data_IF_294890497022
#
_entry.id   IF_294890497022
#
_cell.length_a   1.000
_cell.length_b   1.000
_cell.length_c   1.000
_cell.angle_alpha   90.00
_cell.angle_beta   90.00
_cell.angle_gamma   90.00
#
_symmetry.space_group_name_H-M   'P 1'
#
loop_
_entity.id
_entity.type
_entity.pdbx_description
1 polymer ?
#
# COMPACT_ATOMS: atom_id res chain seq x y z
N UNK A 1 -6.91 -11.92 -16.93
CA UNK A 1 -7.87 -13.82 -16.27
C UNK A 1 -7.89 -13.32 -14.84
N UNK A 2 -7.55 -13.02 -14.06
CA UNK A 2 -7.78 -12.50 -12.32
C UNK A 2 -8.84 -11.14 -12.57
N UNK A 3 -8.51 -10.10 -13.05
CA UNK A 3 -9.24 -9.08 -12.95
C UNK A 3 -10.36 -9.00 -13.60
N UNK A 4 -10.96 -10.22 -14.64
CA UNK A 4 -12.47 -10.56 -15.61
C UNK A 4 -13.03 -11.56 -14.51
N UNK A 5 -12.37 -12.25 -13.60
CA UNK A 5 -13.16 -12.90 -13.21
C UNK A 5 -13.39 -12.61 -11.62
N UNK A 6 -12.64 -11.29 -11.38
CA UNK A 6 -13.57 -10.59 -9.91
C UNK A 6 -14.72 -9.51 -10.67
N UNK A 7 -14.33 -9.63 -12.19
CA UNK A 7 -15.54 -8.80 -12.52
C UNK A 7 -17.22 -9.39 -12.46
N UNK A 8 -16.35 -10.98 -12.65
CA UNK A 8 -17.82 -11.58 -13.35
C UNK A 8 -18.26 -12.85 -11.58
N UNK A 9 -17.79 -11.85 -10.63
CA UNK A 9 -17.61 -13.31 -8.77
C UNK A 9 -17.19 -14.29 -9.33
N UNK A 10 -16.47 -14.74 -9.74
CA UNK A 10 -16.12 -16.30 -10.03
C UNK A 10 -15.20 -16.66 -9.04
N UNK A 11 -15.29 -16.45 -7.56
CA UNK A 11 -14.88 -16.58 -6.58
C UNK A 11 -14.19 -18.11 -6.53
N UNK A 12 -15.04 -19.19 -6.94
CA UNK A 12 -14.13 -20.57 -6.70
C UNK A 12 -13.00 -20.61 -7.56
N UNK A 13 -13.13 -20.21 -9.33
CA UNK A 13 -12.12 -19.64 -10.43
C UNK A 13 -10.87 -18.93 -9.58
N UNK A 14 -11.27 -17.42 -9.07
CA UNK A 14 -10.25 -16.94 -8.15
C UNK A 14 -9.45 -17.94 -7.29
N UNK A 15 -10.58 -18.59 -6.35
CA UNK A 15 -9.58 -19.45 -4.95
C UNK A 15 -8.65 -20.74 -5.57
N UNK A 16 -8.91 -21.32 -6.58
CA UNK A 16 -8.25 -21.95 -6.94
C UNK A 16 -6.59 -21.38 -7.63
N UNK A 17 -7.38 -19.89 -8.67
CA UNK A 17 -5.94 -19.36 -8.90
C UNK A 17 -4.68 -19.14 -7.41
N UNK A 18 -5.31 -18.70 -6.26
CA UNK A 18 -4.94 -19.13 -5.15
C UNK A 18 -4.36 -19.60 -4.59
N UNK A 19 -4.82 -20.59 -4.44
CA UNK A 19 -4.11 -22.45 -4.41
C UNK A 19 -2.66 -22.79 -5.07
N UNK A 20 -3.32 -22.46 -6.71
CA UNK A 20 -2.45 -22.95 -7.70
C UNK A 20 -0.93 -22.05 -7.35
N UNK A 21 -0.86 -20.51 -6.92
CA UNK A 21 0.02 -19.84 -6.51
C UNK A 21 0.69 -19.96 -5.49
N UNK A 22 -0.01 -20.33 -4.55
CA UNK A 22 -0.02 -20.55 -2.84
C UNK A 22 1.17 -21.88 -3.00
N UNK A 23 0.80 -23.30 -3.71
CA UNK A 23 1.30 -24.62 -4.34
C UNK A 23 2.89 -24.51 -4.88
N UNK A 24 2.75 -23.27 -5.98
CA UNK A 24 4.38 -23.51 -6.96
C UNK A 24 4.98 -22.74 -5.82
N UNK A 25 6.30 -23.46 -6.15
CA UNK A 25 7.61 -22.79 -5.62
C UNK A 25 8.33 -22.35 -6.91
N UNK A 26 7.61 -21.57 -7.94
CA UNK A 26 7.69 -21.00 -9.57
C UNK A 26 8.83 -20.12 -9.29
N UNK A 27 9.91 -20.46 -10.22
CA UNK A 27 11.27 -19.91 -10.82
C UNK A 27 11.01 -18.32 -11.34
N UNK A 28 9.53 -17.86 -10.95
CA UNK A 28 9.55 -16.72 -11.31
C UNK A 28 8.80 -16.22 -10.38
N UNK A 29 8.48 -15.44 -9.30
CA UNK A 29 7.85 -14.85 -8.88
C UNK A 29 6.95 -13.86 -9.44
N UNK A 30 5.54 -14.22 -9.77
CA UNK A 30 4.91 -13.05 -10.33
C UNK A 30 4.27 -11.94 -9.13
N UNK A 31 4.57 -10.50 -8.55
CA UNK A 31 3.94 -10.38 -7.22
C UNK A 31 2.68 -9.05 -8.10
N UNK A 32 2.15 -9.45 -9.32
CA UNK A 32 0.93 -8.92 -9.82
C UNK A 32 -0.50 -10.02 -9.23
N UNK A 33 0.20 -11.23 -8.63
CA UNK A 33 -0.80 -12.14 -8.26
C UNK A 33 -1.13 -11.71 -6.91
N UNK A 34 -0.45 -11.92 -6.02
CA UNK A 34 -0.30 -11.63 -4.33
C UNK A 34 -0.94 -9.94 -4.70
N UNK A 35 -0.64 -9.07 -5.19
CA UNK A 35 -0.97 -7.55 -5.15
C UNK A 35 -2.89 -7.50 -5.65
N UNK A 36 -3.43 -8.55 -6.48
CA UNK A 36 -4.63 -8.62 -6.25
C UNK A 36 -5.31 -9.08 -5.34
N UNK A 37 -4.82 -10.14 -4.48
CA UNK A 37 -5.25 -10.65 -3.42
C UNK A 37 -5.02 -9.98 -2.28
N UNK A 38 -4.57 -9.34 -1.89
CA UNK A 38 -4.52 -8.44 -0.71
C UNK A 38 -5.48 -7.34 -0.95
N UNK A 39 -5.56 -6.41 -2.85
CA UNK A 39 -6.51 -5.66 -2.83
C UNK A 39 -8.18 -6.17 -2.63
N UNK A 40 -8.27 -7.40 -2.54
CA UNK A 40 -9.74 -8.24 -3.07
C UNK A 40 -9.65 -8.86 -1.66
N UNK A 41 -8.85 -9.57 -1.04
CA UNK A 41 -9.31 -9.19 0.73
C UNK A 41 -9.60 -8.00 1.40
N UNK A 42 -8.75 -6.93 0.89
CA UNK A 42 -9.20 -5.49 1.86
C UNK A 42 -10.31 -4.90 1.48
N UNK A 43 -11.05 -5.72 -0.03
CA UNK A 43 -12.17 -4.93 0.20
C UNK A 43 -13.25 -5.78 0.36
N UNK A 44 -13.42 -6.59 0.73
CA UNK A 44 -14.38 -7.56 1.82
C UNK A 44 -13.91 -7.32 3.10
N UNK A 45 -12.81 -6.88 3.89
CA UNK A 45 -12.70 -6.48 4.98
C UNK A 45 -11.90 -7.59 5.50
N UNK A 46 -11.56 -8.38 4.55
CA UNK A 46 -11.08 -9.97 5.39
C UNK A 46 -9.36 -9.30 5.60
N UNK A 47 -8.70 -8.46 6.37
CA UNK A 47 -7.84 -8.02 6.64
C UNK A 47 -7.06 -8.85 7.04
N UNK A 48 -7.02 -10.12 7.68
CA UNK A 48 -6.12 -11.14 8.03
C UNK A 48 -5.57 -11.57 6.83
N UNK A 49 -6.88 -12.22 5.73
CA UNK A 49 -6.11 -12.82 4.81
C UNK A 49 -4.88 -12.13 3.95
N UNK A 50 -5.55 -10.79 3.95
CA UNK A 50 -4.37 -9.65 3.41
C UNK A 50 -3.13 -9.64 3.38
N UNK A 51 -2.81 -9.78 5.06
CA UNK A 51 -2.07 -9.65 6.18
C UNK A 51 -1.16 -11.12 5.57
N UNK A 52 -1.86 -12.03 5.57
CA UNK A 52 -0.97 -13.58 6.01
C UNK A 52 -0.50 -13.57 3.82
N UNK A 53 -1.56 -12.96 3.14
CA UNK A 53 -0.62 -13.10 1.43
C UNK A 53 0.76 -11.95 1.57
N UNK A 54 0.88 -10.65 2.69
CA UNK A 54 1.85 -9.91 2.44
C UNK A 54 2.99 -10.48 3.31
N UNK A 55 2.45 -11.19 4.14
CA UNK A 55 3.70 -12.12 4.58
C UNK A 55 4.67 -12.60 3.65
N UNK A 56 3.85 -13.48 3.02
CA UNK A 56 4.07 -14.46 2.39
C UNK A 56 5.39 -13.85 1.06
N UNK A 57 4.59 -12.48 0.97
CA UNK A 57 5.60 -11.68 -0.43
C UNK A 57 6.68 -10.95 0.34
N UNK A 58 6.48 -10.97 1.49
CA UNK A 58 7.44 -10.23 2.43
C UNK A 58 8.77 -11.56 2.80
N UNK A 59 8.37 -12.62 3.01
CA UNK A 59 9.49 -13.57 3.18
C UNK A 59 10.06 -13.78 1.61
N UNK A 60 9.56 -13.80 0.28
CA UNK A 60 9.65 -14.73 -0.68
C UNK A 60 10.68 -13.16 -1.41
N UNK A 61 10.15 -12.06 -1.09
CA UNK A 61 10.85 -11.00 -1.79
C UNK A 61 11.90 -10.09 -1.24
N UNK A 62 11.47 -10.14 0.46
CA UNK A 62 12.59 -9.17 1.73
C UNK A 62 12.74 -8.18 1.41
N UNK A 63 13.30 -7.45 0.98
CA UNK A 63 14.04 -5.88 1.05
C UNK A 63 13.09 -5.16 -0.47
N UNK A 64 13.00 -6.28 -1.19
CA UNK A 64 12.25 -6.19 -2.79
C UNK A 64 10.96 -6.01 -2.52
N UNK A 65 10.39 -6.27 -1.58
CA UNK A 65 8.84 -5.62 -1.47
C UNK A 65 8.58 -4.42 -2.17
N UNK A 66 8.12 -3.73 -3.53
CA UNK A 66 7.66 -2.47 -4.01
C UNK A 66 6.67 -1.52 -2.78
N UNK A 67 6.82 -0.41 -2.84
CA UNK A 67 6.26 0.42 -2.51
C UNK A 67 4.27 0.43 -2.84
N UNK A 68 4.34 -0.30 -4.36
CA UNK A 68 3.25 -0.41 -5.06
C UNK A 68 2.38 -1.24 -3.88
N UNK A 69 3.07 -2.47 -3.26
CA UNK A 69 2.47 -3.29 -2.23
C UNK A 69 2.28 -3.04 -1.27
N UNK A 70 2.99 -2.67 -0.30
CA UNK A 70 3.03 -1.59 1.01
C UNK A 70 1.53 -0.51 0.76
N UNK A 71 1.83 0.26 -0.17
CA UNK A 71 0.17 1.16 -0.55
C UNK A 71 -1.10 0.67 -0.43
N UNK A 72 -1.21 -0.47 -1.85
CA UNK A 72 -2.10 -1.08 -1.34
C UNK A 72 -2.70 -1.63 -0.04
N UNK A 73 -1.63 -2.07 0.81
CA UNK A 73 -2.18 -2.81 1.99
C UNK A 73 -2.33 -1.42 3.34
N UNK A 74 -1.68 -0.49 2.60
CA UNK A 74 -2.03 1.12 3.66
C UNK A 74 -3.92 1.54 3.51
N UNK A 75 -4.12 1.53 1.92
CA UNK A 75 -5.36 1.49 1.91
C UNK A 75 -6.28 0.80 1.80
N UNK A 76 -5.89 -0.57 2.45
CA UNK A 76 -7.20 -1.49 2.86
C UNK A 76 -7.10 -1.71 3.63
N UNK A 77 -6.27 -1.23 5.10
CA UNK A 77 -6.13 -0.85 6.27
C UNK A 77 -7.26 0.72 6.63
N UNK A 78 -7.02 1.39 5.90
CA UNK A 78 -7.42 3.15 5.83
C UNK A 78 -9.08 2.58 5.79
N UNK A 79 -9.62 1.96 4.67
CA UNK A 79 -11.00 1.59 4.58
C UNK A 79 -11.37 0.80 5.55
N UNK A 80 -10.73 0.12 6.37
CA UNK A 80 -11.10 -0.70 7.08
C UNK A 80 -11.09 -0.12 8.98
N UNK A 81 -10.54 1.40 8.75
CA UNK A 81 -10.22 2.00 9.93
C UNK A 81 -9.15 1.82 10.87
N UNK A 82 -7.90 0.46 10.14
CA UNK A 82 -6.90 0.31 11.06
C UNK A 82 -5.65 1.79 10.90
N UNK A 83 -6.08 2.64 11.45
CA UNK A 83 -5.40 3.81 10.61
C UNK A 83 -3.97 3.90 10.75
N UNK A 84 -3.75 3.31 12.27
CA UNK A 84 -1.82 3.43 12.98
C UNK A 84 -1.54 2.40 12.19
N UNK A 85 -2.31 0.97 11.41
CA UNK A 85 -1.48 0.27 10.45
C UNK A 85 -1.07 0.63 9.04
N UNK A 86 -2.54 1.49 8.57
CA UNK A 86 -2.45 2.40 7.67
C UNK A 86 -1.23 3.14 7.42
N UNK A 87 -0.70 4.49 8.81
CA UNK A 87 0.06 5.31 8.66
C UNK A 87 1.45 4.41 8.69
N UNK A 88 1.78 3.12 9.11
CA UNK A 88 2.89 2.51 8.66
C UNK A 88 3.37 1.79 7.32
N UNK A 89 2.10 1.18 7.07
CA UNK A 89 2.22 0.59 5.56
C UNK A 89 2.69 1.99 4.67
N UNK A 90 1.96 3.34 5.14
CA UNK A 90 2.65 4.03 4.13
C UNK A 90 4.08 4.60 4.07
N UNK A 91 4.38 4.57 5.57
CA UNK A 91 5.80 4.69 5.93
C UNK A 91 6.57 3.66 4.80
N UNK A 92 6.35 2.66 4.86
CA UNK A 92 7.02 1.68 4.25
C UNK A 92 6.97 1.46 2.40
N UNK A 93 5.96 2.21 2.37
CA UNK A 93 5.37 2.53 0.82
C UNK A 93 6.06 3.54 0.38
N UNK A 94 6.94 4.43 1.31
CA UNK A 94 7.83 5.97 0.93
C UNK A 94 9.14 4.73 0.35
N UNK A 95 9.56 4.65 1.55
CA UNK A 95 11.16 3.69 1.39
C UNK A 95 10.92 2.85 0.82
N UNK A 96 10.14 1.90 0.23
CA UNK A 96 10.42 1.44 -0.84
C UNK A 96 9.98 1.84 -2.07
N UNK A 97 9.32 2.77 -2.45
CA UNK A 97 9.46 3.64 -3.84
C UNK A 97 10.75 4.14 -4.19
N UNK A 98 11.01 4.05 -5.78
CA UNK A 98 12.52 4.60 -6.03
C UNK A 98 11.88 6.23 -6.65
N UNK A 99 12.34 6.75 -6.69
CA UNK A 99 12.63 8.02 -7.39
C UNK A 99 11.74 7.95 -8.23
N UNK A 100 10.90 8.61 -8.98
CA UNK A 100 9.85 8.58 -10.11
C UNK A 100 9.08 7.67 -9.77
N UNK A 101 8.73 6.98 -9.01
CA UNK A 101 7.64 6.16 -8.63
C UNK A 101 6.47 7.07 -8.53
N UNK A 102 5.59 6.20 -8.28
CA UNK A 102 4.09 6.50 -7.68
C UNK A 102 3.41 6.33 -6.49
N UNK A 103 3.54 7.09 -5.51
CA UNK A 103 2.73 6.93 -4.58
C UNK A 103 1.54 6.75 -4.62
N UNK A 104 0.88 5.82 -3.68
CA UNK A 104 -1.25 6.18 -3.81
C UNK A 104 -1.24 8.08 -2.78
N UNK A 105 -1.56 8.67 -3.47
CA UNK A 105 -1.44 10.45 -2.72
C UNK A 105 -3.29 10.13 -2.31
N UNK A 106 -3.91 9.19 -2.05
CA UNK A 106 -4.83 9.52 -1.18
C UNK A 106 -4.60 9.22 -0.30
N UNK A 107 -4.57 7.59 0.10
CA UNK A 107 -3.70 7.01 1.50
C UNK A 107 -3.03 8.28 2.17
N UNK A 108 -1.91 8.85 1.44
CA UNK A 108 -0.83 10.20 1.98
C UNK A 108 -1.85 10.89 2.60
N UNK A 109 -2.65 11.52 1.70
CA UNK A 109 -3.71 12.68 2.35
C UNK A 109 -4.78 11.78 3.75
N UNK A 110 -5.09 10.95 3.78
CA UNK A 110 -6.00 9.88 4.66
C UNK A 110 -4.98 9.84 6.21
N UNK A 111 -3.47 9.83 5.89
CA UNK A 111 -2.96 9.44 7.04
C UNK A 111 -2.29 10.52 7.53
N UNK A 112 -2.14 11.85 6.51
CA UNK A 112 -1.75 12.90 7.17
C UNK A 112 -3.01 14.12 7.89
N UNK A 113 -4.12 13.42 7.40
CA UNK A 113 -5.57 13.78 8.07
C UNK A 113 -5.58 13.32 9.59
N UNK A 114 -5.26 12.11 9.30
CA UNK A 114 -5.60 11.23 10.79
C UNK A 114 -4.29 11.24 11.32
N UNK A 115 -3.03 11.83 11.69
CA UNK A 115 -1.85 12.01 12.75
C UNK A 115 -2.34 13.28 13.07
N UNK A 116 -2.76 14.20 11.75
CA UNK A 116 -3.28 15.90 12.48
C UNK A 116 -4.14 15.99 13.83
N UNK A 117 -5.57 15.15 13.24
CA UNK A 117 -6.24 15.14 14.39
C UNK A 117 -6.34 14.07 15.51
N UNK A 118 -4.78 13.27 15.16
CA UNK A 118 -3.92 13.00 16.36
C UNK A 118 -3.36 13.62 17.58
N UNK A 119 -2.78 15.08 16.65
CA UNK A 119 -1.94 16.02 17.48
C UNK A 119 -0.20 15.62 17.26
N UNK A 120 -0.63 14.34 16.38
CA UNK A 120 1.00 13.98 16.16
C UNK A 120 1.55 14.71 14.75
N UNK A 121 1.60 16.15 14.62
CA UNK A 121 2.03 16.97 13.48
C UNK A 121 3.37 16.43 13.30
N UNK A 122 4.46 16.23 14.17
CA UNK A 122 6.03 15.96 13.65
C UNK A 122 5.84 15.06 12.62
N UNK A 123 5.29 13.66 13.27
CA UNK A 123 5.42 12.33 12.52
C UNK A 123 4.34 12.56 10.97
N UNK A 124 3.71 14.01 10.73
CA UNK A 124 3.44 14.20 9.31
C UNK A 124 3.87 14.93 8.42
N UNK A 125 4.66 15.90 9.29
CA UNK A 125 5.72 16.70 8.57
C UNK A 125 7.32 15.64 8.29
N UNK A 126 7.46 14.42 9.18
CA UNK A 126 8.52 13.66 8.72
C UNK A 126 8.01 12.69 7.59
N UNK A 127 7.00 12.27 7.39
CA UNK A 127 6.27 11.92 5.91
C UNK A 127 6.54 12.50 4.85
N UNK A 128 6.16 13.76 4.99
CA UNK A 128 5.93 14.79 3.94
C UNK A 128 7.61 15.38 3.13
N UNK A 129 8.69 15.60 4.30
CA UNK A 129 9.79 15.81 3.94
C UNK A 129 10.72 14.68 3.64
N UNK A 130 9.98 13.34 3.83
CA UNK A 130 11.25 11.75 3.17
C UNK A 130 10.29 11.75 1.39
N UNK A 131 8.95 11.89 1.77
CA UNK A 131 8.45 12.13 0.18
C UNK A 131 9.29 13.67 -0.89
N UNK A 132 9.84 14.59 -0.40
CA UNK A 132 9.77 15.54 -1.08
C UNK A 132 11.56 15.46 -0.99
N UNK A 133 12.03 14.65 -0.11
CA UNK A 133 13.79 13.87 -0.30
C UNK A 133 13.83 12.89 -1.42
N UNK A 134 12.99 12.56 -1.71
CA UNK A 134 12.67 10.94 -2.53
C UNK A 134 12.65 12.04 -3.97
N UNK A 135 12.00 13.05 -3.97
CA UNK A 135 11.29 13.05 -5.36
C UNK A 135 10.29 12.31 -5.67
N UNK A 136 9.49 11.69 -4.65
CA UNK A 136 7.75 11.40 -4.81
C UNK A 136 6.75 12.13 -5.03
N UNK A 137 6.96 13.06 -5.01
CA UNK A 137 5.80 14.33 -5.22
C UNK A 137 5.97 14.75 -6.89
N UNK A 138 5.12 15.29 -7.02
CA UNK A 138 4.50 15.99 -8.45
C UNK A 138 5.13 17.27 -8.25
N UNK A 139 5.63 18.40 -9.02
CA UNK A 139 5.43 19.58 -8.95
C UNK A 139 4.31 20.31 -8.77
N UNK A 140 3.55 20.02 -8.76
CA UNK A 140 2.11 20.65 -8.12
C UNK A 140 1.65 20.29 -6.35
N UNK A 141 2.00 19.15 -6.30
CA UNK A 141 1.92 18.65 -4.90
C UNK A 141 3.09 19.04 -4.24
N UNK A 142 4.48 19.63 -4.57
CA UNK A 142 5.36 19.89 -4.03
C UNK A 142 4.87 21.14 -3.60
N UNK A 143 4.39 22.24 -4.28
CA UNK A 143 3.85 23.58 -3.98
C UNK A 143 3.18 23.54 -2.54
N UNK A 144 1.78 22.41 -3.03
CA UNK A 144 1.18 22.36 -1.60
C UNK A 144 1.58 22.12 -0.35
N UNK A 145 2.50 20.99 -0.67
CA UNK A 145 3.55 20.34 0.71
C UNK A 145 4.19 21.46 1.25
N UNK A 146 4.77 22.26 0.23
CA UNK A 146 5.69 23.34 0.90
C UNK A 146 4.41 24.14 1.52
N UNK A 147 3.77 24.62 1.17
CA UNK A 147 2.56 25.70 1.83
C UNK A 147 1.81 25.05 3.18
N UNK A 148 2.32 23.37 3.26
CA UNK A 148 1.23 23.18 4.50
C UNK A 148 2.88 23.05 5.22
N UNK A 149 3.89 22.79 5.23
CA UNK A 149 4.81 22.40 6.06
C UNK A 149 5.10 23.68 6.90
N UNK A 150 5.04 25.04 6.29
CA UNK A 150 5.04 26.32 6.38
C UNK A 150 4.15 27.09 7.18
N UNK A 151 3.00 26.31 7.40
CA UNK A 151 2.04 26.74 8.69
C UNK A 151 2.14 25.92 9.43
N UNK A 152 2.61 24.87 9.96
CA UNK A 152 2.69 23.89 11.09
C UNK A 152 4.17 24.25 11.68
#
# INVERSE_FOLDING_TARGET
MISALEKLGEHDAMEKIVEEWESHNSMTFDVRIPNFLINSHCRRGNLGMAEAVLEKVVERMGAKVGGGTWGRMGRGYAENKEMDKAVEALWKSVFATRPGGKLNMRLLATCVKYLESKGKFERADEILKSIKRQGLARVRFDEILEEYIRKV
#
